data_IF_473733652495
#
_entry.id   IF_473733652495
#
_cell.length_a   1.000
_cell.length_b   1.000
_cell.length_c   1.000
_cell.angle_alpha   90.00
_cell.angle_beta   90.00
_cell.angle_gamma   90.00
#
_symmetry.space_group_name_H-M   'P 1'
#
loop_
_entity.id
_entity.type
_entity.pdbx_description
1 polymer ?
#
# COMPACT_ATOMS: atom_id res chain seq x y z
N UNK A 1 -8.94 21.30 5.47
CA UNK A 1 -7.26 20.99 5.53
C UNK A 1 -6.80 22.29 6.10
N UNK A 2 -6.02 21.82 7.08
CA UNK A 2 -5.01 23.18 7.74
C UNK A 2 -4.02 22.76 6.74
N UNK A 3 -3.74 24.28 7.28
CA UNK A 3 -2.31 25.05 6.52
C UNK A 3 -1.13 24.15 6.44
N UNK A 4 -0.59 23.84 7.62
CA UNK A 4 0.05 22.93 7.91
C UNK A 4 0.43 21.30 6.60
N UNK A 5 -1.11 20.47 6.73
CA UNK A 5 -1.11 19.56 5.85
C UNK A 5 -0.88 19.96 4.75
N UNK A 6 -1.38 21.20 4.06
CA UNK A 6 -1.06 21.18 2.56
C UNK A 6 0.31 21.88 2.17
N UNK A 7 1.09 22.88 2.64
CA UNK A 7 2.25 22.41 3.08
C UNK A 7 3.35 21.26 2.88
N UNK A 8 3.43 20.49 3.81
CA UNK A 8 3.79 19.30 4.15
C UNK A 8 3.23 18.50 2.52
N UNK A 9 2.10 18.54 2.22
CA UNK A 9 1.90 17.87 0.92
C UNK A 9 2.45 18.64 -0.64
N UNK A 10 2.70 19.75 -0.56
CA UNK A 10 3.21 20.85 -1.70
C UNK A 10 4.74 20.14 -1.63
N UNK A 11 5.32 20.40 -0.18
CA UNK A 11 7.00 20.01 -0.04
C UNK A 11 6.90 18.63 -0.56
N UNK A 12 6.77 17.12 -0.34
CA UNK A 12 6.54 16.25 -0.56
C UNK A 12 6.33 15.89 -2.25
N UNK A 13 5.60 16.61 -2.92
CA UNK A 13 5.23 16.30 -4.27
C UNK A 13 6.05 17.38 -4.74
N UNK A 14 6.82 18.64 -4.18
CA UNK A 14 8.11 18.93 -5.13
C UNK A 14 9.11 18.26 -4.42
N UNK A 15 9.55 17.94 -3.66
CA UNK A 15 10.77 16.88 -3.64
C UNK A 15 10.67 15.89 -4.52
N UNK A 16 9.47 14.82 -4.32
CA UNK A 16 9.42 13.87 -5.52
C UNK A 16 9.41 14.03 -6.42
N UNK A 17 9.19 15.23 -7.36
CA UNK A 17 9.63 15.89 -8.65
C UNK A 17 10.84 15.80 -8.89
N UNK A 18 11.53 16.17 -8.08
CA UNK A 18 13.26 16.50 -8.08
C UNK A 18 13.73 15.19 -8.89
N UNK A 19 14.67 15.48 -10.13
CA UNK A 19 15.34 14.53 -10.71
C UNK A 19 16.76 13.64 -9.88
N UNK A 20 16.56 12.73 -9.96
CA UNK A 20 18.13 11.64 -8.90
C UNK A 20 19.23 12.21 -10.00
N UNK A 21 19.74 13.15 -9.55
CA UNK A 21 21.23 13.34 -10.19
C UNK A 21 22.62 12.53 -10.13
N UNK A 22 22.27 11.14 -9.08
CA UNK A 22 23.21 10.16 -9.20
C UNK A 22 23.12 9.29 -10.58
N UNK A 23 21.97 9.22 -10.88
CA UNK A 23 22.52 8.00 -12.72
C UNK A 23 23.02 9.15 -13.27
N UNK A 24 23.19 10.51 -13.47
CA UNK A 24 23.88 11.09 -14.80
C UNK A 24 25.24 11.62 -14.09
N UNK A 25 26.10 11.11 -12.77
CA UNK A 25 26.60 11.20 -12.50
C UNK A 25 27.21 9.88 -12.64
N UNK A 26 27.08 8.86 -12.74
CA UNK A 26 27.09 7.53 -12.76
C UNK A 26 27.66 7.22 -14.62
N UNK A 27 26.41 8.01 -15.48
CA UNK A 27 26.53 7.81 -16.64
C UNK A 27 28.12 9.02 -17.56
N UNK A 28 28.18 10.02 -16.43
CA UNK A 28 29.45 11.12 -17.01
C UNK A 28 30.86 10.07 -16.36
N UNK A 29 30.75 9.38 -15.18
CA UNK A 29 31.77 8.48 -14.78
C UNK A 29 32.46 7.63 -15.47
N UNK A 30 31.13 7.01 -16.17
CA UNK A 30 31.52 5.83 -17.22
C UNK A 30 31.91 6.55 -18.15
N UNK A 31 31.65 7.51 -18.90
CA UNK A 31 32.35 8.27 -20.11
C UNK A 31 33.59 8.28 -20.23
N UNK A 32 33.99 9.13 -18.68
CA UNK A 32 35.08 9.68 -18.79
C UNK A 32 35.84 8.18 -18.50
N UNK A 33 35.43 6.92 -17.39
CA UNK A 33 36.96 6.25 -17.68
C UNK A 33 36.71 5.31 -19.45
N UNK A 34 35.67 5.27 -20.10
CA UNK A 34 35.72 4.57 -21.35
C UNK A 34 36.99 5.77 -22.10
N UNK A 35 36.64 7.06 -22.51
CA UNK A 35 37.53 7.88 -22.89
C UNK A 35 38.75 7.39 -22.23
N UNK A 36 39.06 7.62 -21.38
CA UNK A 36 40.77 7.33 -20.51
C UNK A 36 41.35 6.23 -20.72
N UNK A 37 40.54 5.07 -21.14
CA UNK A 37 40.94 3.52 -21.52
C UNK A 37 41.27 3.84 -23.23
N UNK A 38 40.25 4.64 -23.57
CA UNK A 38 40.42 4.47 -25.51
C UNK A 38 41.90 5.48 -25.87
N UNK A 39 42.43 6.24 -24.19
CA UNK A 39 43.17 7.31 -24.86
C UNK A 39 44.89 6.16 -24.53
N UNK A 40 44.63 5.00 -24.25
CA UNK A 40 46.06 3.94 -23.39
C UNK A 40 46.03 4.54 -22.49
N UNK A 41 45.43 5.20 -21.47
CA UNK A 41 45.76 5.72 -20.10
C UNK A 41 46.49 4.80 -19.36
N UNK A 42 47.40 5.36 -18.40
CA UNK A 42 47.99 3.92 -17.52
C UNK A 42 46.79 3.24 -16.78
N UNK A 43 47.23 1.99 -16.53
CA UNK A 43 46.37 1.52 -15.31
C UNK A 43 46.29 1.50 -13.87
N UNK A 44 47.31 2.79 -13.31
CA UNK A 44 46.94 3.16 -11.81
C UNK A 44 45.97 4.16 -12.17
N UNK A 45 46.16 5.22 -13.63
CA UNK A 45 45.32 6.36 -13.43
C UNK A 45 43.75 5.87 -13.33
N UNK A 46 43.44 4.56 -14.88
CA UNK A 46 42.37 4.12 -14.22
C UNK A 46 41.65 3.64 -13.26
N UNK A 47 42.39 2.63 -12.40
CA UNK A 47 42.30 2.58 -11.45
C UNK A 47 41.93 3.85 -10.50
N UNK A 48 42.79 4.73 -10.15
CA UNK A 48 42.43 5.95 -9.68
C UNK A 48 40.93 7.09 -10.21
N UNK A 49 40.83 6.85 -11.53
CA UNK A 49 39.44 7.19 -12.12
C UNK A 49 38.32 6.50 -11.47
N UNK A 50 38.31 5.19 -11.19
CA UNK A 50 37.35 4.21 -11.07
C UNK A 50 36.94 4.53 -9.65
N UNK A 51 37.59 4.73 -8.83
CA UNK A 51 37.67 5.05 -7.25
C UNK A 51 37.14 6.21 -7.41
N UNK A 52 37.29 7.64 -7.76
CA UNK A 52 36.36 8.89 -7.75
C UNK A 52 35.50 8.62 -8.32
N UNK A 53 35.32 8.11 -9.56
CA UNK A 53 34.25 7.43 -10.04
C UNK A 53 32.96 7.09 -9.18
N UNK A 54 33.52 5.88 -8.50
CA UNK A 54 32.39 5.33 -7.16
C UNK A 54 32.46 6.49 -6.41
N UNK A 55 33.31 7.24 -5.55
CA UNK A 55 32.77 8.16 -4.60
C UNK A 55 32.00 9.32 -4.72
N UNK A 56 32.30 9.70 -6.12
CA UNK A 56 31.05 10.98 -7.33
C UNK A 56 29.89 10.15 -6.68
N UNK A 57 29.42 8.89 -7.50
CA UNK A 57 28.36 8.31 -7.23
C UNK A 57 27.73 8.06 -5.80
N UNK A 58 28.64 7.72 -4.66
CA UNK A 58 27.70 7.48 -3.84
C UNK A 58 27.81 8.75 -3.22
N UNK A 59 28.77 10.21 -3.30
CA UNK A 59 28.15 11.84 -2.55
C UNK A 59 26.92 11.81 -3.38
N UNK A 60 26.98 11.69 -4.83
CA UNK A 60 25.63 12.27 -5.65
C UNK A 60 24.17 11.39 -4.99
N UNK A 61 24.33 9.91 -4.95
CA UNK A 61 23.63 9.00 -4.18
C UNK A 61 22.80 9.69 -2.25
N UNK A 62 23.83 10.08 -1.91
CA UNK A 62 23.51 10.63 -0.06
C UNK A 62 23.04 11.83 -1.16
N UNK A 63 23.45 13.08 -1.42
CA UNK A 63 22.60 13.99 -1.61
C UNK A 63 21.51 14.12 -2.25
N UNK A 64 21.24 12.92 -3.61
CA UNK A 64 19.61 12.89 -3.51
C UNK A 64 18.52 12.36 -2.45
N UNK A 65 19.30 11.74 -1.12
CA UNK A 65 18.43 11.34 -0.52
C UNK A 65 18.15 12.30 0.85
N UNK A 66 19.11 13.36 0.72
CA UNK A 66 18.62 14.04 1.53
C UNK A 66 18.06 15.60 0.97
N UNK A 67 18.20 15.71 -0.56
CA UNK A 67 17.39 16.39 -0.92
C UNK A 67 15.83 16.23 -1.19
N UNK A 68 15.85 14.77 -1.43
CA UNK A 68 14.23 14.41 -1.40
C UNK A 68 13.73 13.82 0.11
N UNK A 69 14.26 13.60 0.71
CA UNK A 69 13.52 13.50 2.28
C UNK A 69 13.03 14.70 3.07
N UNK A 70 11.66 14.28 3.27
CA UNK A 70 11.26 15.29 4.01
C UNK A 70 11.00 14.98 5.58
N UNK A 71 11.29 15.63 6.38
CA UNK A 71 11.52 15.23 7.76
C UNK A 71 9.81 15.61 8.73
N UNK A 72 9.14 14.54 9.14
CA UNK A 72 7.84 14.60 9.97
C UNK A 72 7.97 13.90 11.65
N UNK A 73 8.20 14.85 12.59
CA UNK A 73 8.05 14.72 13.63
C UNK A 73 7.22 15.00 14.27
N UNK A 74 6.69 13.80 15.08
CA UNK A 74 5.52 13.92 16.30
C UNK A 74 5.55 14.32 17.43
N UNK A 75 5.07 15.04 18.15
CA UNK A 75 4.55 14.74 19.41
C UNK A 75 3.48 14.13 20.12
N UNK A 76 3.28 13.35 20.56
CA UNK A 76 2.15 12.78 20.79
C UNK A 76 2.03 12.64 22.17
N UNK A 77 0.50 12.85 22.80
CA UNK A 77 0.07 13.30 24.31
C UNK A 77 -0.54 11.86 24.40
N UNK A 78 -0.98 11.27 25.50
CA UNK A 78 -0.68 10.36 25.86
C UNK A 78 -2.18 9.58 25.12
N UNK A 79 -3.31 10.63 25.39
CA UNK A 79 -4.37 10.21 24.70
C UNK A 79 -4.25 9.68 22.82
N UNK A 80 -3.12 10.44 22.59
CA UNK A 80 -3.01 9.74 20.95
C UNK A 80 -1.96 8.84 20.86
N UNK A 81 -0.74 8.25 21.61
CA UNK A 81 -0.24 7.53 21.67
C UNK A 81 -1.20 6.41 21.67
N UNK A 82 -2.04 6.50 23.04
CA UNK A 82 -3.04 5.31 22.75
C UNK A 82 -4.15 4.49 21.67
N UNK A 83 -4.28 5.81 21.03
CA UNK A 83 -4.94 5.71 19.52
C UNK A 83 -3.93 5.02 18.63
N UNK A 84 -2.76 5.50 18.47
CA UNK A 84 -1.80 5.53 17.70
C UNK A 84 -1.77 3.57 17.58
N UNK A 85 -1.05 3.56 19.31
CA UNK A 85 -1.19 1.50 19.74
C UNK A 85 -2.34 1.14 18.87
N UNK A 86 -3.28 1.59 19.02
CA UNK A 86 -5.00 0.79 18.89
C UNK A 86 -4.79 0.76 17.54
N UNK A 87 -4.28 1.57 16.96
CA UNK A 87 -4.11 1.84 15.36
C UNK A 87 -3.33 0.46 15.06
N UNK A 88 -2.02 0.32 15.64
CA UNK A 88 -1.00 -0.66 15.19
C UNK A 88 -1.35 -1.92 15.79
N UNK A 89 -2.07 -2.29 16.69
CA UNK A 89 -2.73 -3.63 17.26
C UNK A 89 -3.85 -4.13 16.26
N UNK A 90 -4.93 -2.66 15.76
CA UNK A 90 -5.77 -3.31 15.13
C UNK A 90 -5.09 -4.01 13.11
N UNK A 91 -4.24 -2.95 12.90
CA UNK A 91 -3.31 -3.55 11.49
C UNK A 91 -2.33 -4.69 11.78
N UNK A 92 -2.02 -5.07 12.68
CA UNK A 92 -1.13 -6.41 13.27
C UNK A 92 -2.39 -7.56 13.18
N UNK A 93 -3.84 -7.00 13.45
CA UNK A 93 -4.92 -8.13 13.96
C UNK A 93 -5.22 -8.69 12.23
N UNK A 94 -5.24 -7.72 11.51
CA UNK A 94 -5.17 -8.11 10.20
C UNK A 94 -4.03 -8.40 9.80
N UNK A 95 -3.02 -8.31 9.23
CA UNK A 95 -2.03 -8.75 9.05
C UNK A 95 -1.85 -10.37 9.41
N UNK A 96 -2.15 -10.65 10.56
CA UNK A 96 -1.64 -12.01 10.84
C UNK A 96 -2.69 -13.14 10.21
N UNK A 97 -3.76 -12.77 9.30
CA UNK A 97 -4.48 -13.41 8.57
C UNK A 97 -3.60 -13.98 7.69
N UNK A 98 -3.97 -14.95 7.36
CA UNK A 98 -3.27 -16.22 6.46
C UNK A 98 -3.27 -15.39 5.14
N UNK A 99 -4.54 -14.43 4.64
CA UNK A 99 -4.13 -14.23 3.21
C UNK A 99 -5.22 -12.51 3.35
N UNK A 100 -4.83 -11.79 3.25
CA UNK A 100 -5.30 -10.18 2.19
C UNK A 100 -4.99 -9.95 1.05
N UNK A 101 -5.88 -9.71 0.55
CA UNK A 101 -6.18 -8.93 -1.05
C UNK A 101 -6.69 -7.48 -1.38
N UNK A 102 -6.17 -6.83 -1.99
CA UNK A 102 -6.76 -5.60 -2.43
C UNK A 102 -7.65 -5.99 -3.70
N UNK A 103 -8.80 -5.93 -3.60
CA UNK A 103 -10.05 -5.99 -4.84
C UNK A 103 -10.27 -4.65 -5.74
N UNK A 104 -9.54 -4.42 -6.91
CA UNK A 104 -9.77 -3.20 -7.95
C UNK A 104 -11.31 -2.95 -8.27
N UNK A 105 -11.46 -1.91 -8.18
CA UNK A 105 -12.75 -0.96 -8.21
C UNK A 105 -13.36 -1.51 -9.54
N UNK A 106 -12.51 -1.45 -10.68
CA UNK A 106 -13.34 -2.05 -11.63
C UNK A 106 -14.25 -3.44 -11.58
N UNK A 107 -14.35 -3.59 -10.71
CA UNK A 107 -14.92 -4.95 -10.17
C UNK A 107 -16.54 -4.74 -9.72
N UNK A 108 -16.99 -3.55 -8.86
CA UNK A 108 -18.12 -3.25 -7.92
C UNK A 108 -18.70 -2.37 -9.40
N UNK A 109 -18.57 -1.40 -10.49
CA UNK A 109 -19.36 -0.49 -11.26
C UNK A 109 -20.13 -1.42 -12.06
N UNK A 110 -19.50 -2.61 -12.22
CA UNK A 110 -20.67 -3.67 -13.04
C UNK A 110 -21.66 -4.55 -12.30
N UNK A 111 -22.91 -3.69 -11.95
CA UNK A 111 -23.69 -4.00 -11.61
C UNK A 111 -24.23 -4.74 -10.19
N UNK A 112 -24.41 -4.22 -9.58
CA UNK A 112 -25.32 -4.78 -8.22
C UNK A 112 -26.57 -5.74 -8.46
N UNK A 113 -27.17 -5.89 -9.55
CA UNK A 113 -28.02 -6.43 -9.54
C UNK A 113 -28.10 -8.00 -10.39
N UNK A 114 -26.67 -8.27 -10.93
CA UNK A 114 -27.27 -9.23 -11.98
C UNK A 114 -26.67 -10.93 -11.79
N UNK A 115 -25.91 -10.84 -10.87
CA UNK A 115 -24.78 -12.74 -10.55
C UNK A 115 -25.14 -13.29 -9.36
N UNK A 116 -26.48 -13.41 -9.33
CA UNK A 116 -26.64 -15.29 -8.26
C UNK A 116 -26.28 -16.16 -8.54
N UNK A 117 -25.19 -16.18 -9.59
CA UNK A 117 -24.93 -17.23 -10.04
C UNK A 117 -23.61 -17.35 -11.25
N UNK A 118 -22.88 -17.21 -11.22
CA UNK A 118 -21.33 -17.24 -11.67
C UNK A 118 -20.73 -16.27 -11.33
N UNK A 119 -19.31 -17.06 -10.95
CA UNK A 119 -18.09 -15.91 -10.35
C UNK A 119 -17.79 -14.94 -11.00
N UNK A 120 -18.23 -13.80 -10.65
CA UNK A 120 -17.91 -12.39 -11.40
C UNK A 120 -16.25 -12.53 -10.92
N UNK A 121 -15.85 -12.28 -12.01
CA UNK A 121 -13.99 -12.22 -11.72
C UNK A 121 -13.72 -11.31 -11.43
N UNK A 122 -13.83 -11.24 -9.98
CA UNK A 122 -13.35 -9.98 -9.28
C UNK A 122 -11.93 -10.20 -9.23
N UNK A 123 -11.10 -9.51 -9.95
CA UNK A 123 -9.07 -9.25 -9.75
C UNK A 123 -9.29 -8.72 -8.91
N UNK A 124 -8.39 -9.74 -7.62
CA UNK A 124 -7.74 -9.53 -6.30
C UNK A 124 -6.10 -9.72 -6.79
N UNK A 125 -5.40 -9.00 -5.72
CA UNK A 125 -3.88 -8.69 -5.29
C UNK A 125 -3.75 -9.04 -4.30
N UNK A 126 -2.64 -10.04 -4.15
CA UNK A 126 -2.49 -10.50 -2.76
C UNK A 126 -1.40 -8.82 -2.11
N UNK A 127 -2.16 -8.55 -0.70
CA UNK A 127 -1.69 -7.53 -0.08
C UNK A 127 -1.48 -7.49 1.61
N UNK A 128 -0.87 -6.83 2.32
CA UNK A 128 -0.35 -7.03 3.81
C UNK A 128 -0.25 -5.70 4.45
N UNK A 129 -1.11 -5.15 5.05
CA UNK A 129 -0.63 -4.54 6.48
C UNK A 129 0.72 -4.93 6.77
N UNK A 130 2.02 -3.98 6.71
CA UNK A 130 2.89 -4.18 7.42
C UNK A 130 3.72 -2.66 7.83
N UNK A 131 4.52 -2.42 9.07
CA UNK A 131 4.93 -1.71 9.71
C UNK A 131 6.21 -1.27 8.60
N UNK A 132 6.13 -0.13 7.92
CA UNK A 132 6.94 0.59 7.18
C UNK A 132 6.64 1.81 7.22
N UNK A 133 7.85 2.40 6.98
CA UNK A 133 7.55 4.48 6.44
C UNK A 133 7.63 4.74 5.15
N UNK A 134 7.27 5.47 4.88
CA UNK A 134 6.97 6.12 3.64
C UNK A 134 8.58 6.40 2.61
N UNK A 135 8.61 5.92 1.66
CA UNK A 135 10.03 6.49 0.50
C UNK A 135 10.06 7.78 1.02
N UNK A 136 11.30 8.42 1.29
CA UNK A 136 11.97 9.48 1.53
C UNK A 136 10.90 10.67 2.37
N UNK A 137 10.31 9.56 3.77
CA UNK A 137 10.04 10.63 4.82
C UNK A 137 11.07 9.74 5.67
N UNK A 138 11.58 10.68 6.79
CA UNK A 138 12.25 10.50 7.81
C UNK A 138 11.26 10.92 8.98
N UNK A 139 10.63 9.80 9.78
CA UNK A 139 9.85 10.32 10.98
C UNK A 139 10.51 9.04 12.12
N UNK A 140 9.53 10.03 13.70
CA UNK A 140 10.46 9.42 14.99
C UNK A 140 8.95 8.50 15.48
N UNK A 141 8.11 8.38 14.17
CA UNK A 141 6.89 7.22 14.94
C UNK A 141 7.38 5.40 14.26
N UNK A 142 7.08 4.33 14.31
CA UNK A 142 6.13 3.70 13.24
C UNK A 142 5.01 3.81 12.62
N UNK A 143 4.80 3.55 11.37
CA UNK A 143 4.09 3.95 10.54
C UNK A 143 3.27 2.60 10.20
N UNK A 144 2.37 2.07 10.08
CA UNK A 144 1.50 1.31 8.79
C UNK A 144 1.15 1.55 7.60
N UNK A 145 1.73 0.31 6.81
CA UNK A 145 1.38 0.56 4.87
C UNK A 145 0.76 -0.67 5.11
N UNK A 146 -0.55 0.00 3.51
CA UNK A 146 -0.83 -1.17 2.65
C UNK A 146 -1.07 -0.91 1.55
N UNK A 147 -0.61 -1.69 0.27
CA UNK A 147 -0.49 -1.55 -1.01
C UNK A 147 -1.62 -1.81 -1.27
N UNK A 148 -2.46 -0.65 -1.82
CA UNK A 148 -3.70 -0.47 -2.98
C UNK A 148 -3.65 -0.52 -4.09
N UNK A 149 -3.66 -1.76 -5.04
CA UNK A 149 -3.60 -1.54 -6.51
C UNK A 149 -1.78 -0.82 -6.77
N UNK A 150 -1.58 0.27 -7.56
CA UNK A 150 -0.74 0.93 -7.96
C UNK A 150 -0.25 1.93 -6.82
N UNK A 151 -1.13 2.18 -6.12
CA UNK A 151 -0.74 3.11 -4.39
C UNK A 151 -0.66 2.10 -3.08
N UNK A 152 0.05 3.08 -2.37
CA UNK A 152 0.51 3.05 -1.08
C UNK A 152 -0.10 3.69 -0.15
N UNK A 153 -0.79 3.00 0.80
CA UNK A 153 -1.33 3.85 1.89
C UNK A 153 -0.91 3.89 3.30
N UNK A 154 -0.14 5.22 3.45
CA UNK A 154 0.38 4.97 4.98
C UNK A 154 -0.15 6.04 6.31
N UNK A 155 0.00 5.42 7.39
CA UNK A 155 -1.26 5.92 8.25
C UNK A 155 -0.32 6.66 8.75
N UNK A 156 -0.54 7.51 8.78
CA UNK A 156 0.03 8.63 10.20
C UNK A 156 -0.63 8.74 11.61
N UNK A 157 -0.35 9.71 12.79
CA UNK A 157 -1.35 10.10 13.43
C UNK A 157 -2.51 10.73 13.39
N UNK A 158 -2.26 11.24 12.31
CA UNK A 158 -3.37 12.47 12.08
C UNK A 158 -3.76 12.14 10.70
N UNK A 159 -3.27 11.52 9.83
CA UNK A 159 -3.73 11.56 8.22
C UNK A 159 -3.25 10.31 7.63
N UNK A 160 -3.61 9.75 6.83
CA UNK A 160 -2.98 8.40 5.83
C UNK A 160 -2.68 9.78 4.40
N UNK A 161 -1.08 9.14 4.26
CA UNK A 161 -0.57 9.61 3.51
C UNK A 161 -0.87 8.59 2.00
N UNK A 162 -1.33 8.72 0.86
CA UNK A 162 -1.55 7.92 -0.22
C UNK A 162 -0.55 8.52 -1.21
N UNK A 163 0.28 7.32 -1.70
CA UNK A 163 1.74 7.44 -2.40
C UNK A 163 1.54 7.09 -3.85
N UNK A 164 1.43 7.83 -5.04
CA UNK A 164 1.15 7.15 -6.51
C UNK A 164 2.01 7.02 -7.18
N UNK A 165 2.03 6.87 -8.41
CA UNK A 165 3.12 6.76 -9.57
C UNK A 165 3.52 8.74 -9.57
N UNK A 166 2.05 9.57 -9.57
CA UNK A 166 2.12 10.69 -10.34
C UNK A 166 2.32 11.61 -9.14
N UNK A 167 1.85 11.21 -7.79
CA UNK A 167 2.45 12.17 -6.39
C UNK A 167 1.52 11.74 -5.56
N UNK A 168 1.85 12.48 -4.34
CA UNK A 168 1.68 11.73 -2.72
C UNK A 168 0.13 13.20 -2.48
N UNK A 169 -0.79 11.94 -2.10
CA UNK A 169 -1.67 12.97 -1.38
C UNK A 169 -2.25 12.68 -0.09
N UNK A 170 -3.20 13.25 0.95
CA UNK A 170 -3.62 12.61 1.80
C UNK A 170 -4.80 12.90 2.01
N UNK A 171 -5.45 12.30 3.38
CA UNK A 171 -6.95 11.54 3.47
C UNK A 171 -6.93 12.01 5.41
N UNK A 172 -7.37 12.80 5.58
CA UNK A 172 -7.56 13.23 7.45
C UNK A 172 -8.28 11.85 7.98
N UNK A 173 -8.73 11.38 9.36
CA UNK A 173 -9.27 10.70 9.88
C UNK A 173 -10.98 11.04 10.02
N UNK A 174 -11.07 12.10 10.17
CA UNK A 174 -12.16 12.58 9.78
C UNK A 174 -12.81 12.98 8.62
N UNK A 175 -12.55 12.69 7.19
CA UNK A 175 -13.07 12.14 6.18
C UNK A 175 -12.66 11.01 5.54
N UNK A 176 -12.05 9.95 6.70
CA UNK A 176 -11.38 8.53 6.38
C UNK A 176 -12.77 7.85 6.85
N UNK A 177 -13.94 7.04 6.10
CA UNK A 177 -14.53 6.20 6.27
C UNK A 177 -13.88 4.90 6.15
N UNK A 178 -13.87 3.74 7.24
CA UNK A 178 -13.90 2.74 7.46
C UNK A 178 -15.22 1.43 7.58
N UNK A 179 -15.69 1.10 6.59
CA UNK A 179 -16.58 -0.01 6.50
C UNK A 179 -16.44 -1.38 6.61
N UNK A 180 -17.01 -2.27 7.46
CA UNK A 180 -16.45 -3.97 7.38
C UNK A 180 -17.51 -4.16 7.12
N UNK A 181 -17.87 -5.16 6.36
CA UNK A 181 -18.51 -6.33 6.18
C UNK A 181 -18.07 -7.60 5.99
N UNK A 182 -19.33 -8.62 5.46
CA UNK A 182 -18.63 -9.75 5.11
C UNK A 182 -19.32 -9.90 3.80
N UNK A 183 -18.66 -11.02 2.91
CA UNK A 183 -18.89 -11.60 1.33
C UNK A 183 -18.71 -12.84 1.14
N UNK A 184 -19.30 -13.55 0.32
CA UNK A 184 -19.03 -14.83 -0.13
C UNK A 184 -18.21 -15.00 -1.39
N UNK A 185 -17.36 -15.53 -1.75
CA UNK A 185 -16.53 -15.79 -2.38
C UNK A 185 -16.03 -17.19 -3.02
N UNK A 186 -16.40 -17.28 -4.59
CA UNK A 186 -15.57 -18.73 -4.90
C UNK A 186 -14.53 -19.08 -4.77
N UNK A 187 -13.64 -19.85 -4.33
CA UNK A 187 -12.61 -20.13 -4.45
C UNK A 187 -12.46 -21.60 -5.44
N UNK A 188 -12.10 -20.87 -6.27
CA UNK A 188 -11.02 -22.19 -7.12
C UNK A 188 -10.25 -22.72 -6.78
N UNK A 189 -9.00 -21.75 -6.61
CA UNK A 189 -7.68 -21.94 -6.08
C UNK A 189 -7.58 -22.45 -4.85
N UNK A 190 -6.60 -22.89 -3.87
CA UNK A 190 -6.33 -23.02 -2.38
C UNK A 190 -6.79 -22.35 -1.67
N UNK A 191 -7.63 -22.59 -0.81
CA UNK A 191 -8.68 -22.42 0.18
C UNK A 191 -7.67 -21.19 1.77
N UNK A 192 -7.81 -20.62 2.09
CA UNK A 192 -7.12 -19.70 3.04
C UNK A 192 -7.17 -20.97 4.06
N UNK A 193 -6.47 -21.68 5.47
CA UNK A 193 -6.18 -22.38 6.17
C UNK A 193 -7.06 -21.53 7.56
N UNK A 194 -7.72 -19.97 6.91
CA UNK A 194 -8.44 -19.43 8.27
C UNK A 194 -9.63 -19.28 7.96
N UNK A 195 -9.75 -19.48 6.60
CA UNK A 195 -11.12 -18.97 5.79
C UNK A 195 -12.40 -19.77 6.75
N UNK A 196 -13.29 -19.44 6.66
CA UNK A 196 -14.71 -19.82 6.87
C UNK A 196 -15.04 -20.15 5.72
N UNK A 197 -15.25 -21.77 4.97
CA UNK A 197 -16.16 -22.38 4.09
C UNK A 197 -17.68 -22.50 4.78
N UNK A 198 -18.27 -21.68 3.86
CA UNK A 198 -19.57 -21.34 4.18
C UNK A 198 -20.81 -22.87 3.18
N UNK A 199 -20.58 -22.73 2.24
CA UNK A 199 -21.18 -23.59 1.11
C UNK A 199 -20.10 -23.83 -0.06
N UNK A 200 -20.30 -24.87 -1.05
CA UNK A 200 -20.25 -24.78 -2.30
C UNK A 200 -20.81 -24.93 -3.29
N UNK A 201 -20.10 -25.05 -4.56
CA UNK A 201 -20.92 -24.74 -5.93
C UNK A 201 -19.29 -25.72 -7.06
N UNK A 202 -20.32 -25.71 -7.87
CA UNK A 202 -20.03 -26.48 -8.78
C UNK A 202 -19.23 -25.13 -9.65
N UNK A 203 -17.69 -25.56 -10.65
CA UNK A 203 -16.83 -24.50 -11.21
C UNK A 203 -17.59 -24.30 -12.27
N UNK A 204 -18.64 -25.30 -12.90
CA UNK A 204 -19.46 -24.89 -14.17
C UNK A 204 -20.45 -25.08 -13.31
N UNK A 205 -21.57 -23.95 -13.38
CA UNK A 205 -22.77 -23.77 -12.86
C UNK A 205 -24.10 -24.39 -13.99
N UNK A 206 -24.99 -25.07 -14.25
CA UNK A 206 -26.10 -24.66 -15.09
C UNK A 206 -27.16 -24.02 -14.73
N UNK A 207 -28.33 -23.29 -15.58
CA UNK A 207 -29.14 -22.18 -15.29
C UNK A 207 -29.59 -23.03 -13.95
N UNK A 208 -29.98 -23.69 -13.63
CA UNK A 208 -30.30 -24.32 -12.07
C UNK A 208 -29.94 -24.40 -11.09
N UNK A 209 -28.61 -23.86 -11.15
CA UNK A 209 -27.55 -23.67 -10.42
C UNK A 209 -26.31 -25.33 -9.84
N UNK A 210 -26.90 -26.24 -10.58
CA UNK A 210 -26.30 -27.75 -10.84
C UNK A 210 -24.65 -27.80 -11.49
N UNK A 211 -24.55 -29.11 -11.53
CA UNK A 211 -23.60 -29.36 -12.65
C UNK A 211 -24.11 -29.14 -13.86
N UNK A 212 -22.95 -28.46 -14.42
CA UNK A 212 -22.97 -28.12 -16.26
C UNK A 212 -22.28 -29.59 -16.36
N UNK A 213 -22.86 -30.27 -16.53
CA UNK A 213 -22.14 -31.77 -17.67
C UNK A 213 -21.67 -31.79 -18.64
N UNK A 214 -21.50 -30.78 -19.48
CA UNK A 214 -20.61 -30.72 -20.49
C UNK A 214 -19.21 -30.67 -20.44
N UNK A 215 -19.03 -30.36 -18.96
CA UNK A 215 -17.50 -30.07 -18.88
C UNK A 215 -17.31 -31.71 -17.92
N UNK A 216 -16.20 -31.70 -18.23
CA UNK A 216 -15.97 -33.67 -18.14
C UNK A 216 -15.21 -33.52 -16.48
N UNK A 217 -14.76 -32.43 -16.40
CA UNK A 217 -13.46 -32.29 -14.77
C UNK A 217 -14.24 -30.98 -14.25
N UNK A 218 -15.82 -31.22 -14.10
CA UNK A 218 -16.31 -30.38 -13.35
C UNK A 218 -16.53 -30.59 -11.64
N UNK A 219 -15.51 -29.90 -11.09
CA UNK A 219 -15.25 -30.64 -9.90
C UNK A 219 -16.29 -29.54 -8.64
N UNK A 220 -16.74 -29.71 -7.33
CA UNK A 220 -17.38 -28.69 -7.09
C UNK A 220 -16.21 -28.09 -5.75
N UNK A 221 -15.88 -26.46 -6.08
CA UNK A 221 -15.39 -25.52 -5.36
C UNK A 221 -16.19 -24.99 -4.46
N UNK A 222 -15.33 -24.83 -3.22
CA UNK A 222 -15.85 -23.84 -1.89
C UNK A 222 -16.19 -22.60 -1.88
N UNK A 223 -17.06 -22.27 -1.47
CA UNK A 223 -17.41 -20.86 -1.04
C UNK A 223 -17.11 -20.46 -0.03
N UNK A 224 -15.90 -19.64 0.38
CA UNK A 224 -15.66 -18.96 1.58
C UNK A 224 -16.62 -17.55 2.22
N UNK A 225 -16.01 -17.03 3.23
CA UNK A 225 -16.79 -15.76 3.56
C UNK A 225 -15.25 -15.51 3.82
N UNK A 226 -15.21 -14.04 3.64
CA UNK A 226 -14.32 -13.37 3.87
C UNK A 226 -14.69 -11.94 4.17
N UNK A 227 -14.26 -11.17 5.27
CA UNK A 227 -14.23 -10.16 5.38
C UNK A 227 -14.32 -8.58 4.99
N UNK A 228 -14.77 -8.08 4.24
CA UNK A 228 -14.28 -6.52 3.69
C UNK A 228 -14.05 -5.58 4.46
N UNK A 229 -13.20 -4.48 3.87
CA UNK A 229 -12.65 -3.73 4.51
C UNK A 229 -13.10 -2.59 3.37
N UNK A 230 -13.76 -1.39 3.77
CA UNK A 230 -13.70 -0.81 2.55
C UNK A 230 -12.85 0.92 2.99
N UNK A 231 -12.13 1.32 2.12
CA UNK A 231 -11.86 2.95 2.87
C UNK A 231 -12.00 3.88 2.00
N UNK A 232 -12.81 5.00 2.31
CA UNK A 232 -13.83 5.95 1.09
C UNK A 232 -13.36 6.82 2.17
N UNK A 233 -13.35 8.14 0.99
CA UNK A 233 -13.01 9.69 1.57
C UNK A 233 -13.76 10.24 0.52
N UNK A 234 -14.29 11.54 0.60
CA UNK A 234 -15.24 12.24 -0.27
C UNK A 234 -14.07 13.15 -1.39
N UNK A 235 -12.90 13.28 -1.02
CA UNK A 235 -11.24 13.45 -1.99
C UNK A 235 -10.85 12.61 -2.62
N UNK A 236 -11.89 11.15 -2.87
CA UNK A 236 -11.38 10.65 -3.87
C UNK A 236 -10.79 9.36 -3.19
N UNK A 237 -10.39 8.64 -2.20
CA UNK A 237 -10.18 7.30 -1.78
C UNK A 237 -11.20 6.50 -1.94
N UNK A 238 -10.95 5.49 -2.29
CA UNK A 238 -12.38 4.33 -2.93
C UNK A 238 -11.82 2.87 -2.68
N UNK A 239 -10.87 2.50 -1.97
CA UNK A 239 -9.89 1.30 -2.19
C UNK A 239 -10.64 0.20 -0.92
N UNK A 240 -10.72 -1.49 -1.83
CA UNK A 240 -11.16 -2.71 -0.73
C UNK A 240 -10.49 -3.21 -0.91
N UNK A 241 -10.37 -3.84 0.21
CA UNK A 241 -9.18 -5.01 0.86
C UNK A 241 -10.29 -6.56 1.33
N UNK A 242 -9.81 -7.34 0.52
CA UNK A 242 -10.48 -8.60 1.90
C UNK A 242 -9.69 -9.24 2.55
N UNK A 243 -10.03 -9.98 3.74
CA UNK A 243 -9.18 -10.86 4.79
C UNK A 243 -9.83 -12.41 4.65
N UNK A 244 -8.75 -13.01 4.68
CA UNK A 244 -9.26 -14.64 4.96
C UNK A 244 -10.26 -14.74 6.04
N UNK A 245 -9.34 -13.72 7.39
CA UNK A 245 -10.21 -14.09 8.73
C UNK A 245 -11.17 -13.06 8.69
N UNK A 246 -12.15 -13.77 9.65
CA UNK A 246 -13.62 -13.18 10.32
C UNK A 246 -13.11 -12.29 11.69
N UNK A 247 -13.67 -11.06 11.41
CA UNK A 247 -13.68 -9.96 13.09
C UNK A 247 -11.88 -9.46 12.87
N UNK A 248 -11.55 -9.80 11.85
CA UNK A 248 -9.98 -9.11 12.27
C UNK A 248 -9.50 -7.63 11.67
N UNK A 249 -11.04 -6.97 10.99
CA UNK A 249 -10.67 -5.42 10.79
C UNK A 249 -11.66 -4.64 11.74
N UNK A 250 -12.24 -5.10 12.47
CA UNK A 250 -13.16 -4.48 13.46
C UNK A 250 -12.27 -3.79 14.41
N UNK A 251 -11.14 -4.17 15.00
CA UNK A 251 -10.31 -3.24 16.02
C UNK A 251 -9.76 -2.32 14.97
N UNK A 252 -9.01 -2.10 13.87
CA UNK A 252 -8.86 -1.18 12.72
C UNK A 252 -9.88 -0.35 12.81
N UNK A 253 -11.22 -0.51 12.14
CA UNK A 253 -11.75 0.33 12.11
C UNK A 253 -12.07 1.36 13.05
N UNK A 254 -12.77 0.59 14.35
CA UNK A 254 -12.59 1.12 15.91
C UNK A 254 -11.68 2.24 15.87
N UNK A 255 -10.38 1.72 15.67
CA UNK A 255 -8.57 3.20 15.80
C UNK A 255 -9.00 3.72 15.01
N UNK A 256 -9.40 3.61 13.84
CA UNK A 256 -9.49 5.04 12.79
C UNK A 256 -10.57 5.96 13.35
N UNK A 257 -11.33 5.20 13.58
CA UNK A 257 -12.82 6.26 14.21
C UNK A 257 -12.19 7.18 15.70
N UNK A 258 -11.32 6.04 16.63
CA UNK A 258 -11.06 6.70 17.41
C UNK A 258 -9.92 8.07 17.15
N UNK A 259 -8.82 7.57 16.15
CA UNK A 259 -8.21 8.37 15.64
C UNK A 259 -8.98 10.06 15.26
N UNK A 260 -10.04 10.23 14.37
CA UNK A 260 -10.85 11.19 14.34
C UNK A 260 -11.04 12.02 14.79
N UNK A 261 -11.07 11.77 16.55
CA UNK A 261 -11.62 11.98 17.83
C UNK A 261 -10.11 13.04 18.66
N UNK A 262 -9.49 12.17 18.66
CA UNK A 262 -7.89 13.37 18.75
C UNK A 262 -6.88 13.91 17.58
N UNK A 263 -7.01 14.90 17.87
CA UNK A 263 -6.18 15.92 16.90
C UNK A 263 -4.44 16.07 17.71
N UNK A 264 -3.63 15.70 16.92
CA UNK A 264 -2.01 15.50 17.06
C UNK A 264 -1.45 16.80 17.11
N UNK A 265 -0.22 16.80 17.63
CA UNK A 265 0.00 18.44 17.06
C UNK A 265 1.69 17.78 16.46
N UNK A 266 1.37 18.55 15.36
CA UNK A 266 2.62 18.11 14.62
C UNK A 266 3.62 19.66 15.07
N UNK A 267 4.76 19.13 15.32
CA UNK A 267 6.38 19.93 14.95
C UNK A 267 6.76 20.78 13.65
N UNK A 268 6.29 22.24 13.90
CA UNK A 268 6.65 22.97 12.40
C UNK A 268 8.46 22.73 12.40
#
# INVERSE_FOLDING_TARGET
MDSSSQALLEELNAKKKRWRIWPSVAMVSAVVLLIAAGNEAPDWALVMLAFLGVGAIIAAHLKDQLRKTVVLMYELDDPMEKALEALHAGAHTIASAYATWHVSSHAKVFDRKYHAGAGTLVKRKPTRFASAPPPFVKTNIKTIAVNVGTQALHFFPDRVLIYDANGVGAVGYKELQVLVSSTRFIEDGSVPRDATVVDRTWRYVNKKGGPDRRFKDNREIPVCQYEEVALRSDTGLNELLQVSRLGSAALFASAIAGLSRVMPRELP
#
